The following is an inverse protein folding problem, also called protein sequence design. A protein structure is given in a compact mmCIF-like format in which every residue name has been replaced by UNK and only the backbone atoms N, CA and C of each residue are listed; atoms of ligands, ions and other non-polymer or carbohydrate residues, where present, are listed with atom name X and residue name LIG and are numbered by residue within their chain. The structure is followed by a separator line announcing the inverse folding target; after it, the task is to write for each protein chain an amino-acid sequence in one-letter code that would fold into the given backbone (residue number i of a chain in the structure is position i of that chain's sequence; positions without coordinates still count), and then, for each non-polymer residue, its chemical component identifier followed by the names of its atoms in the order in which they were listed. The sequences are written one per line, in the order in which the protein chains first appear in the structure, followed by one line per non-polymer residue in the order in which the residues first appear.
data_IF_343695892465
#
_entry.id   IF_343695892465
#
_cell.length_a   1.000
_cell.length_b   1.000
_cell.length_c   1.000
_cell.angle_alpha   90.00
_cell.angle_beta   90.00
_cell.angle_gamma   90.00
#
_symmetry.space_group_name_H-M   'P 1'
#
loop_
_entity.id
_entity.type
_entity.pdbx_description
1 polymer ?
#
# COMPACT_ATOMS: atom_id res chain seq x y z
N UNK A 1 10.67 5.70 -13.69
CA UNK A 1 12.03 5.01 -14.44
C UNK A 1 12.47 4.45 -13.75
N UNK A 2 13.55 4.92 -12.35
CA UNK A 2 14.47 4.95 -11.42
C UNK A 2 13.45 3.92 -10.75
N UNK A 3 13.02 3.89 -10.12
CA UNK A 3 12.51 2.68 -8.89
C UNK A 3 12.53 1.32 -9.54
N UNK A 4 12.05 1.33 -10.97
CA UNK A 4 11.43 0.17 -11.29
C UNK A 4 13.12 -0.25 -11.82
N UNK A 5 14.39 0.01 -11.65
CA UNK A 5 15.01 -0.39 -12.00
C UNK A 5 16.28 -0.59 -10.85
N UNK A 6 16.03 -0.19 -10.09
CA UNK A 6 16.41 0.21 -8.52
C UNK A 6 16.03 -1.33 -7.63
N UNK A 7 14.64 -1.19 -7.87
CA UNK A 7 13.57 -1.91 -7.14
C UNK A 7 13.64 -1.48 -5.89
N UNK A 8 13.47 0.04 -5.51
CA UNK A 8 13.74 0.99 -4.33
C UNK A 8 13.03 2.62 -4.92
N UNK A 9 12.31 2.48 -3.51
CA UNK A 9 11.72 3.74 -2.95
C UNK A 9 11.70 4.80 -2.09
N UNK A 10 11.14 5.72 -1.93
CA UNK A 10 11.38 6.82 -0.89
C UNK A 10 10.64 6.35 0.18
N UNK A 11 10.60 6.66 1.14
CA UNK A 11 9.47 6.99 2.24
C UNK A 11 9.82 7.75 3.12
N UNK A 12 8.78 9.05 4.05
CA UNK A 12 9.26 10.04 4.55
C UNK A 12 8.27 10.31 6.29
N UNK A 13 8.96 10.25 6.70
CA UNK A 13 8.41 10.19 8.68
C UNK A 13 8.91 9.03 9.04
N UNK A 14 8.95 9.52 10.62
CA UNK A 14 9.32 8.47 11.53
C UNK A 14 8.14 6.95 11.56
N UNK A 15 7.25 7.41 11.58
CA UNK A 15 5.95 6.50 11.68
C UNK A 15 5.88 5.74 10.34
N UNK A 16 5.97 5.95 9.50
CA UNK A 16 5.76 5.39 8.17
C UNK A 16 6.99 4.32 7.79
N UNK A 17 8.39 5.20 8.50
CA UNK A 17 9.65 4.00 8.55
C UNK A 17 9.34 2.74 9.32
N UNK A 18 8.88 3.02 10.64
CA UNK A 18 8.66 2.24 11.50
C UNK A 18 7.82 0.87 11.06
N UNK A 19 6.43 1.55 10.61
CA UNK A 19 5.18 0.47 9.68
C UNK A 19 5.87 -0.56 8.70
N UNK A 20 6.82 0.32 8.19
CA UNK A 20 7.55 -0.09 6.77
C UNK A 20 8.28 -1.44 7.75
N UNK A 21 9.16 -0.69 8.84
CA UNK A 21 9.81 -2.22 8.85
C UNK A 21 9.54 -3.57 9.86
N UNK A 22 7.65 -2.98 10.45
CA UNK A 22 7.32 -4.00 11.08
C UNK A 22 6.68 -4.95 9.98
N UNK A 23 5.80 -4.22 9.09
CA UNK A 23 5.82 -4.85 7.28
C UNK A 23 6.46 -5.45 6.93
N UNK A 24 8.47 -6.05 7.61
CA UNK A 24 9.08 -6.41 6.48
C UNK A 24 10.11 -5.81 5.60
N UNK A 25 9.37 -4.61 5.48
CA UNK A 25 10.46 -4.06 4.86
C UNK A 25 11.66 -4.02 4.30
N UNK A 26 12.91 -3.98 3.74
CA UNK A 26 14.03 -3.79 4.03
C UNK A 26 14.49 -2.27 3.63
N UNK A 27 15.13 -1.52 4.66
CA UNK A 27 15.71 -0.30 4.36
C UNK A 27 17.57 -0.94 3.91
N UNK A 28 17.22 0.38 3.22
CA UNK A 28 19.12 0.37 2.52
C UNK A 28 19.82 1.46 2.95
N UNK A 29 19.09 2.87 3.06
CA UNK A 29 19.24 4.13 3.32
C UNK A 29 18.64 4.84 4.57
N UNK A 30 18.96 5.64 5.37
CA UNK A 30 18.32 6.50 5.90
C UNK A 30 19.35 8.15 5.95
N UNK A 31 17.80 8.80 5.27
CA UNK A 31 18.76 10.28 4.90
C UNK A 31 18.18 11.57 6.18
N UNK A 32 18.92 11.99 7.00
CA UNK A 32 18.37 12.86 8.30
C UNK A 32 19.15 14.08 8.34
N UNK A 33 18.06 15.04 9.23
CA UNK A 33 18.82 16.21 9.43
C UNK A 33 19.07 16.24 11.10
N UNK A 34 20.21 16.02 11.52
CA UNK A 34 20.67 15.84 12.80
C UNK A 34 20.29 16.85 14.20
N UNK A 35 20.03 18.33 13.31
CA UNK A 35 18.95 18.95 14.47
C UNK A 35 17.50 18.46 14.79
N UNK A 36 17.16 17.72 14.19
CA UNK A 36 16.02 16.96 14.50
C UNK A 36 15.48 15.25 14.75
N UNK A 37 16.62 14.91 14.35
CA UNK A 37 16.73 13.17 14.65
C UNK A 37 18.04 12.88 15.57
N UNK A 38 17.91 12.40 16.33
CA UNK A 38 18.92 12.13 17.90
C UNK A 38 19.44 10.62 17.30
N UNK A 39 20.96 10.57 18.02
CA UNK A 39 21.33 9.09 17.63
C UNK A 39 21.01 8.30 18.15
N UNK A 40 19.40 8.25 19.12
CA UNK A 40 19.18 7.02 19.93
C UNK A 40 17.91 6.54 19.23
N UNK A 41 17.46 7.82 17.83
CA UNK A 41 16.40 7.56 17.27
C UNK A 41 16.76 6.31 15.95
N UNK A 42 18.18 6.90 15.76
CA UNK A 42 18.92 6.03 14.15
C UNK A 42 19.46 4.84 14.81
N UNK A 43 19.61 4.92 16.18
CA UNK A 43 19.75 3.35 16.55
C UNK A 43 18.50 2.34 16.60
N UNK A 44 17.28 2.45 16.46
CA UNK A 44 16.34 1.92 16.01
C UNK A 44 15.89 1.32 14.53
N UNK A 45 16.90 1.83 13.63
CA UNK A 45 17.31 1.77 12.42
C UNK A 45 18.34 0.85 12.33
N UNK A 46 19.21 -0.04 12.99
CA UNK A 46 20.31 -0.78 12.71
C UNK A 46 19.97 -1.04 11.27
N UNK A 47 21.16 -1.46 10.47
CA UNK A 47 21.58 -1.99 9.79
C UNK A 47 21.43 -1.81 7.92
N UNK A 48 20.91 -1.13 7.90
CA UNK A 48 20.98 0.43 6.95
C UNK A 48 22.07 1.65 7.23
N UNK A 49 22.49 2.26 5.88
CA UNK A 49 23.26 3.38 5.96
C UNK A 49 22.58 4.59 6.63
N UNK A 50 23.20 5.16 7.87
CA UNK A 50 22.60 6.40 7.79
C UNK A 50 23.24 7.65 7.68
N UNK A 51 22.69 8.46 6.59
CA UNK A 51 23.69 9.66 6.30
C UNK A 51 22.92 11.10 6.30
N UNK A 52 23.98 11.62 7.05
CA UNK A 52 23.32 13.29 7.46
C UNK A 52 23.70 14.43 6.22
N UNK A 53 22.20 14.45 5.91
CA UNK A 53 21.76 15.59 5.00
C UNK A 53 21.19 17.27 5.44
N UNK A 54 21.82 17.84 4.51
CA UNK A 54 22.10 19.44 4.78
C UNK A 54 20.17 19.71 4.50
N UNK A 55 19.52 21.14 5.34
CA UNK A 55 18.13 21.21 5.20
C UNK A 55 17.77 21.47 3.42
N UNK A 56 18.58 21.92 2.90
CA UNK A 56 18.41 21.90 1.79
C UNK A 56 18.24 20.85 0.52
N UNK A 57 18.92 20.10 1.22
CA UNK A 57 19.39 18.73 0.61
C UNK A 57 17.50 17.84 0.61
N UNK A 58 17.26 17.82 1.99
CA UNK A 58 16.07 17.47 2.51
C UNK A 58 14.91 17.93 1.98
N UNK A 59 14.51 19.08 1.76
CA UNK A 59 13.70 20.04 1.25
C UNK A 59 13.03 19.64 0.08
N UNK A 60 14.61 19.47 -1.10
CA UNK A 60 14.02 19.06 -2.24
C UNK A 60 13.64 17.52 -2.80
N UNK A 61 13.97 16.83 -1.28
CA UNK A 61 13.41 15.16 -1.45
C UNK A 61 12.15 14.88 -0.57
N UNK A 62 11.95 15.55 0.22
CA UNK A 62 10.33 15.29 1.15
C UNK A 62 9.59 15.82 0.10
N UNK A 63 8.45 15.27 0.29
CA UNK A 63 6.86 15.40 0.22
C UNK A 63 6.24 16.91 0.71
N UNK A 64 6.32 16.57 2.03
CA UNK A 64 5.81 17.48 3.09
C UNK A 64 6.24 18.95 3.51
N UNK A 65 5.63 19.73 3.49
CA UNK A 65 6.32 21.22 3.72
C UNK A 65 6.69 21.03 5.56
N UNK A 66 6.20 20.12 6.51
CA UNK A 66 6.45 20.33 8.00
C UNK A 66 7.27 19.22 7.71
N UNK A 67 8.51 19.01 8.37
CA UNK A 67 9.43 17.88 7.88
C UNK A 67 9.30 17.14 9.81
N UNK A 68 9.66 15.86 9.77
CA UNK A 68 10.13 15.18 10.98
C UNK A 68 11.88 14.96 10.77
N UNK A 69 12.31 15.44 10.14
CA UNK A 69 13.84 15.44 9.45
C UNK A 69 14.54 14.45 9.30
N UNK A 70 13.57 12.96 8.71
CA UNK A 70 13.89 11.83 8.29
C UNK A 70 13.17 11.17 6.93
N UNK A 71 13.89 10.38 5.89
CA UNK A 71 13.39 9.80 4.97
C UNK A 71 14.08 8.92 5.07
N UNK A 72 13.76 7.79 4.30
CA UNK A 72 14.33 6.42 3.96
C UNK A 72 14.48 6.03 2.36
N UNK A 73 14.89 5.15 2.02
CA UNK A 73 15.07 4.61 1.00
C UNK A 73 14.82 2.77 1.14
N UNK A 74 13.93 2.06 0.91
CA UNK A 74 13.89 0.77 1.03
C UNK A 74 13.08 -0.02 -0.45
N UNK A 75 13.61 -1.12 -0.57
CA UNK A 75 13.71 -2.18 -0.90
C UNK A 75 12.02 -2.14 -1.36
N UNK A 76 11.46 -2.12 -2.83
CA UNK A 76 10.42 -3.10 -2.94
C UNK A 76 9.94 -4.30 -2.78
N UNK A 77 8.97 -4.74 -2.58
CA UNK A 77 8.44 -5.81 -2.32
C UNK A 77 7.90 -6.83 -3.78
N UNK A 78 7.52 -8.17 -3.71
CA UNK A 78 6.63 -8.54 -4.77
C UNK A 78 5.46 -8.20 -4.34
N UNK A 79 4.44 -8.71 -5.68
CA UNK A 79 3.14 -8.18 -4.82
C UNK A 79 1.93 -9.77 -5.76
N UNK A 80 2.58 -10.70 -5.44
CA UNK A 80 1.96 -11.54 -6.43
C UNK A 80 1.11 -12.25 -5.97
N UNK A 81 -0.23 -12.50 -6.41
CA UNK A 81 -1.49 -13.49 -5.61
C UNK A 81 -1.25 -14.30 -4.35
N UNK A 82 0.06 -15.12 -5.41
CA UNK A 82 0.54 -16.28 -4.61
C UNK A 82 0.89 -16.32 -3.04
N UNK A 83 1.41 -14.85 -2.68
CA UNK A 83 2.05 -14.63 -1.03
C UNK A 83 0.92 -13.77 -0.36
N UNK A 84 -0.34 -13.96 -0.99
CA UNK A 84 -1.09 -13.52 0.44
C UNK A 84 -1.57 -14.68 1.29
N UNK A 85 -1.90 -14.42 2.32
CA UNK A 85 -1.55 -15.59 3.56
C UNK A 85 -3.37 -15.17 3.92
N UNK A 86 -4.47 -15.95 3.43
CA UNK A 86 -5.64 -15.35 3.41
C UNK A 86 -6.46 -16.16 4.89
N UNK A 87 -6.80 -15.83 5.62
CA UNK A 87 -7.64 -16.22 6.76
C UNK A 87 -8.72 -17.62 6.30
N UNK A 88 -9.52 -18.08 6.94
CA UNK A 88 -10.49 -19.01 6.85
C UNK A 88 -11.78 -18.38 6.23
N UNK A 89 -12.08 -17.18 6.23
CA UNK A 89 -13.19 -16.51 6.43
C UNK A 89 -12.67 -15.27 5.64
N UNK A 90 -11.76 -14.81 4.61
CA UNK A 90 -11.09 -13.97 4.78
C UNK A 90 -12.44 -12.46 4.23
N UNK A 91 -11.71 -11.45 4.28
CA UNK A 91 -12.31 -10.04 4.16
C UNK A 91 -11.03 -9.34 3.02
N UNK A 92 -11.73 -9.59 1.72
CA UNK A 92 -10.94 -8.83 0.94
C UNK A 92 -11.26 -7.44 -0.01
N UNK A 93 -10.31 -6.46 -0.18
CA UNK A 93 -10.95 -5.31 -0.73
C UNK A 93 -10.00 -5.47 -2.27
N UNK A 94 -10.80 -5.56 -3.62
CA UNK A 94 -10.25 -5.66 -4.72
C UNK A 94 -10.54 -3.91 -5.70
N UNK A 95 -9.62 -3.58 -5.73
CA UNK A 95 -9.70 -2.07 -6.41
C UNK A 95 -9.40 -2.33 -8.17
N UNK A 96 -10.19 -2.33 -9.01
CA UNK A 96 -9.97 -2.69 -9.99
C UNK A 96 -10.01 -0.83 -11.20
N UNK A 97 -8.88 -0.88 -11.74
CA UNK A 97 -8.21 -0.22 -12.57
C UNK A 97 -7.93 1.38 -11.93
N UNK A 98 -7.76 1.38 -10.46
CA UNK A 98 -7.48 2.89 -9.73
C UNK A 98 -6.63 3.42 -10.88
N UNK A 99 -6.91 4.61 -10.87
CA UNK A 99 -6.09 5.20 -11.49
C UNK A 99 -4.98 6.43 -10.13
N UNK A 100 -6.17 7.29 -9.80
CA UNK A 100 -5.55 8.21 -9.22
C UNK A 100 -5.40 7.88 -7.27
N UNK A 101 -3.43 8.24 -7.28
CA UNK A 101 -3.10 7.77 -6.40
C UNK A 101 -3.74 7.89 -4.71
N UNK A 102 -4.56 9.05 -4.52
CA UNK A 102 -4.71 9.58 -3.44
C UNK A 102 -6.17 8.25 -3.49
N UNK A 103 -6.59 7.66 -4.17
CA UNK A 103 -7.77 7.17 -4.12
C UNK A 103 -7.22 5.62 -3.55
N UNK A 104 -6.04 4.88 -3.87
CA UNK A 104 -5.28 3.78 -3.78
C UNK A 104 -4.98 4.27 -2.08
N UNK A 105 -4.74 5.15 -1.32
CA UNK A 105 -4.39 5.42 -1.00
C UNK A 105 -5.71 5.17 0.36
N UNK A 106 -6.62 6.03 -0.12
CA UNK A 106 -7.98 6.00 0.71
C UNK A 106 -8.40 4.32 1.05
N UNK A 107 -8.58 3.43 -0.05
CA UNK A 107 -8.98 2.53 0.15
C UNK A 107 -7.89 1.45 0.39
N UNK A 108 -6.38 1.27 0.78
CA UNK A 108 -5.58 1.19 1.89
C UNK A 108 -6.24 1.56 3.34
N UNK A 109 -6.34 2.66 3.82
CA UNK A 109 -6.78 2.97 4.97
C UNK A 109 -8.09 2.28 5.09
N UNK A 110 -8.70 2.42 4.53
CA UNK A 110 -10.28 1.45 4.62
C UNK A 110 -10.02 0.48 5.24
N UNK A 111 -9.08 -0.93 4.14
CA UNK A 111 -9.01 -1.62 4.27
C UNK A 111 -8.65 -2.23 5.79
N UNK A 112 -7.32 -1.60 6.04
CA UNK A 112 -6.65 -1.29 7.36
C UNK A 112 -7.65 -1.20 8.66
N UNK A 113 -8.70 -0.19 8.14
CA UNK A 113 -9.51 0.09 8.93
C UNK A 113 -10.45 -0.79 9.50
N UNK A 114 -10.93 -1.66 8.62
CA UNK A 114 -12.22 -2.88 8.46
C UNK A 114 -10.88 -4.41 8.66
N UNK A 115 -10.02 -4.20 8.95
CA UNK A 115 -8.85 -5.21 9.20
C UNK A 115 -9.13 -6.75 8.21
N UNK A 116 -9.23 -6.06 7.00
CA UNK A 116 -9.18 -7.00 5.51
C UNK A 116 -7.72 -7.86 5.68
N UNK A 117 -8.12 -8.64 5.40
CA UNK A 117 -6.99 -9.92 4.81
C UNK A 117 -6.17 -9.63 4.20
N UNK A 118 -6.93 -9.08 2.79
CA UNK A 118 -5.89 -8.58 1.82
C UNK A 118 -6.33 -6.98 1.06
N UNK A 119 -6.03 -6.86 0.25
CA UNK A 119 -6.25 -5.88 -0.49
C UNK A 119 -5.37 -6.36 -1.67
N UNK A 120 -6.04 -6.45 -3.33
CA UNK A 120 -5.25 -6.93 -4.43
C UNK A 120 -6.46 -6.08 -5.63
N UNK A 121 -5.14 -5.59 -6.12
CA UNK A 121 -5.00 -4.20 -7.21
C UNK A 121 -5.16 -4.89 -8.62
N UNK A 122 -6.02 -5.11 -9.12
CA UNK A 122 -6.70 -5.79 -10.11
C UNK A 122 -6.21 -4.38 -11.55
N UNK A 123 -5.80 -4.56 -12.38
CA UNK A 123 -5.27 -3.89 -13.69
C UNK A 123 -4.42 -2.80 -13.18
N UNK A 124 -3.05 -2.98 -12.31
CA UNK A 124 -2.56 -1.35 -11.65
C UNK A 124 -2.31 -0.58 -13.09
N UNK A 125 -2.69 0.22 -12.97
CA UNK A 125 -2.75 2.05 -13.40
C UNK A 125 -1.38 2.60 -13.03
N UNK A 126 -0.83 2.49 -11.87
CA UNK A 126 0.11 3.20 -11.44
C UNK A 126 1.30 2.31 -10.64
N UNK A 127 2.02 2.82 -10.46
CA UNK A 127 3.06 1.97 -9.28
C UNK A 127 2.68 2.31 -7.79
N UNK A 128 2.60 1.00 -7.21
CA UNK A 128 2.21 1.29 -5.76
C UNK A 128 3.15 1.82 -5.09
N UNK A 129 4.03 1.79 -5.31
CA UNK A 129 5.59 2.76 -4.82
C UNK A 129 5.27 4.62 -5.27
N UNK A 130 4.36 4.31 -6.01
CA UNK A 130 4.51 6.28 -6.24
C UNK A 130 4.57 6.98 -4.80
N UNK A 131 5.37 8.17 -5.07
CA UNK A 131 5.13 8.70 -3.76
C UNK A 131 3.75 9.33 -3.47
N UNK A 132 3.01 9.35 -3.63
CA UNK A 132 2.03 10.18 -3.67
C UNK A 132 0.85 9.15 -3.15
N UNK A 133 0.86 7.51 -3.37
CA UNK A 133 0.39 6.30 -2.92
C UNK A 133 1.21 6.46 -1.53
N UNK A 134 2.70 6.63 -1.45
CA UNK A 134 3.01 6.00 -0.12
C UNK A 134 2.66 7.22 1.19
N UNK A 135 2.19 8.30 0.59
CA UNK A 135 2.70 9.37 1.34
C UNK A 135 0.58 9.33 1.61
N UNK A 136 -0.43 9.06 0.72
CA UNK A 136 -1.97 9.40 1.41
C UNK A 136 -2.20 7.52 1.73
N UNK A 137 -1.18 6.48 1.58
CA UNK A 137 -1.48 5.88 2.77
C UNK A 137 -1.49 6.12 3.99
N UNK A 138 -0.32 6.84 4.08
CA UNK A 138 -0.23 6.97 6.01
C UNK A 138 -0.04 5.93 6.69
N UNK A 139 1.23 4.90 5.98
CA UNK A 139 1.66 3.76 6.40
C UNK A 139 1.33 2.74 5.97
N UNK A 140 -0.03 2.95 5.54
CA UNK A 140 -1.39 1.90 5.56
C UNK A 140 -0.88 0.68 3.86
N UNK A 141 -0.05 1.38 3.54
CA UNK A 141 0.87 0.77 2.35
C UNK A 141 1.64 -0.66 2.66
N UNK A 142 1.92 -0.71 4.17
CA UNK A 142 3.08 -1.81 4.85
C UNK A 142 2.31 -2.08 5.91
N UNK A 143 1.39 -2.15 6.20
CA UNK A 143 0.41 -3.18 7.10
C UNK A 143 -0.62 -3.93 6.39
N UNK A 144 -0.95 -4.15 5.31
CA UNK A 144 -1.97 -4.65 4.73
C UNK A 144 -0.85 -5.42 3.68
N UNK A 145 -1.27 -6.98 3.27
CA UNK A 145 -1.28 -7.65 2.68
C UNK A 145 -1.91 -7.21 1.29
N UNK A 146 -0.38 -6.71 0.36
CA UNK A 146 -1.33 -6.26 -0.74
C UNK A 146 -0.62 -7.49 -2.40
N UNK A 147 -1.24 -7.44 -3.16
CA UNK A 147 -1.33 -8.31 -4.34
C UNK A 147 -1.50 -7.82 -5.41
N UNK A 148 -1.23 -7.94 -6.33
CA UNK A 148 -1.38 -7.13 -7.82
C UNK A 148 -1.27 -8.24 -8.79
N UNK A 149 -2.25 -7.95 -10.08
CA UNK A 149 -2.94 -8.85 -11.08
C UNK A 149 -3.20 -8.03 -12.01
N UNK A 150 -4.11 -9.22 -13.32
CA UNK A 150 -4.95 -8.45 -14.01
C UNK A 150 -6.28 -9.23 -13.52
N UNK A 151 -7.77 -8.47 -14.00
CA UNK A 151 -8.38 -9.19 -13.39
C UNK A 151 -8.76 -10.31 -13.59
N UNK A 152 -8.49 -10.91 -14.87
CA UNK A 152 -8.66 -12.58 -14.96
C UNK A 152 -7.73 -13.03 -13.81
N UNK A 153 -6.89 -12.94 -13.63
CA UNK A 153 -5.81 -13.60 -13.15
C UNK A 153 -6.49 -13.52 -11.35
N UNK A 154 -7.22 -12.14 -11.09
CA UNK A 154 -7.94 -11.95 -10.00
C UNK A 154 -8.79 -12.41 -9.54
N UNK A 155 -9.67 -12.92 -10.79
CA UNK A 155 -11.07 -14.00 -10.40
C UNK A 155 -10.86 -15.37 -10.79
N UNK A 156 -9.37 -15.56 -11.52
CA UNK A 156 -9.31 -16.97 -11.33
C UNK A 156 -9.13 -17.22 -9.53
N UNK A 157 -7.92 -16.19 -9.09
CA UNK A 157 -7.57 -16.53 -7.40
C UNK A 157 -8.62 -16.50 -6.61
N UNK A 158 -9.96 -15.53 -7.27
CA UNK A 158 -10.98 -15.62 -5.74
C UNK A 158 -11.40 -17.18 -5.79
N UNK A 159 -12.19 -17.07 -7.12
CA UNK A 159 -12.69 -18.15 -7.10
C UNK A 159 -12.15 -20.00 -6.98
N UNK A 160 -10.46 -20.06 -6.78
CA UNK A 160 -9.61 -20.98 -6.57
C UNK A 160 -10.18 -21.03 -5.01
N UNK A 161 -9.83 -20.36 -4.52
CA UNK A 161 -10.15 -19.56 -2.51
C UNK A 161 -11.55 -19.50 -2.57
N UNK A 162 -12.83 -20.09 -3.35
CA UNK A 162 -14.29 -20.13 -2.95
C UNK A 162 -14.45 -18.95 -2.14
N UNK A 163 -13.59 -17.40 -2.45
CA UNK A 163 -14.32 -16.56 -2.12
C UNK A 163 -15.47 -15.91 -2.41
N UNK A 164 -16.43 -15.77 -2.56
CA UNK A 164 -17.56 -14.92 -2.71
C UNK A 164 -17.17 -13.55 -3.30
N UNK A 165 -17.64 -13.16 -4.66
CA UNK A 165 -17.42 -11.49 -5.30
C UNK A 165 -18.77 -10.46 -5.12
N UNK A 166 -18.60 -9.56 -4.90
CA UNK A 166 -19.48 -8.36 -4.45
C UNK A 166 -18.98 -7.51 -5.64
N UNK A 167 -19.42 -6.90 -6.52
CA UNK A 167 -19.16 -5.98 -7.25
C UNK A 167 -20.06 -4.46 -6.76
N UNK A 168 -19.27 -3.67 -6.68
CA UNK A 168 -19.73 -2.17 -6.22
C UNK A 168 -20.27 -1.78 -7.75
N UNK A 169 -21.46 -1.96 -7.98
CA UNK A 169 -21.87 -0.98 -9.22
C UNK A 169 -23.40 -0.68 -9.59
N UNK A 170 -23.99 0.12 -10.42
CA UNK A 170 -24.90 0.71 -10.48
C UNK A 170 -25.91 -0.30 -11.19
N UNK A 171 -25.84 -1.01 -11.91
CA UNK A 171 -26.50 -2.07 -13.20
C UNK A 171 -27.01 -2.98 -12.49
N UNK A 172 -27.55 -3.92 -12.63
CA UNK A 172 -28.57 -4.85 -11.78
C UNK A 172 -27.96 -5.27 -10.07
N UNK A 173 -28.06 -4.38 -9.25
CA UNK A 173 -27.53 -4.29 -8.25
C UNK A 173 -28.68 -4.69 -7.36
N UNK A 174 -28.43 -5.27 -6.44
CA UNK A 174 -29.04 -5.50 -5.14
C UNK A 174 -29.01 -4.43 -4.26
N UNK A 175 -29.98 -4.45 -2.93
CA UNK A 175 -29.19 -3.41 -1.82
C UNK A 175 -27.99 -4.43 -0.86
N UNK A 176 -27.27 -3.58 -0.89
CA UNK A 176 -26.11 -4.16 0.50
C UNK A 176 -26.78 -5.12 1.37
N UNK A 177 -28.06 -4.30 2.12
CA UNK A 177 -28.18 -4.77 3.47
C UNK A 177 -28.42 -6.47 3.35
N UNK A 178 -28.95 -6.83 2.14
CA UNK A 178 -29.66 -8.41 2.12
C UNK A 178 -28.75 -9.09 1.65
N UNK A 179 -27.48 -8.53 0.89
CA UNK A 179 -26.43 -9.74 0.71
C UNK A 179 -26.22 -10.17 1.95
N UNK A 180 -25.22 -11.63 2.21
CA UNK A 180 -24.90 -12.54 2.64
C UNK A 180 -22.83 -11.87 3.28
N UNK A 181 -22.55 -11.53 3.90
CA UNK A 181 -20.79 -11.12 3.28
C UNK A 181 -20.33 -11.88 4.96
N UNK A 182 -21.20 -12.95 5.18
CA UNK A 182 -20.86 -13.86 6.96
C UNK A 182 -19.10 -14.78 6.46
N UNK A 183 -19.00 -14.88 5.09
CA UNK A 183 -18.25 -15.85 4.37
C UNK A 183 -17.34 -15.08 4.36
N UNK A 184 -16.42 -15.79 3.50
CA UNK A 184 -15.55 -15.69 3.04
C UNK A 184 -16.02 -14.53 1.83
N UNK A 185 -15.23 -13.22 1.70
CA UNK A 185 -15.68 -12.68 0.82
C UNK A 185 -14.90 -11.55 0.03
N UNK A 186 -14.69 -11.29 -0.94
CA UNK A 186 -14.46 -10.13 -2.05
C UNK A 186 -15.31 -8.86 -2.39
N UNK A 187 -15.03 -7.60 -1.74
CA UNK A 187 -15.49 -6.42 -2.01
C UNK A 187 -15.12 -5.61 -3.51
N UNK A 188 -15.67 -5.52 -4.40
CA UNK A 188 -14.93 -4.92 -5.49
C UNK A 188 -15.29 -3.68 -5.63
N UNK A 189 -14.16 -2.80 -6.38
CA UNK A 189 -14.75 -1.71 -6.81
C UNK A 189 -13.72 -0.99 -7.47
N UNK A 190 -14.65 -0.27 -8.42
CA UNK A 190 -13.65 0.45 -9.67
C UNK A 190 -13.48 1.71 -9.86
N UNK A 191 -13.08 2.08 -10.95
CA UNK A 191 -12.73 3.30 -11.01
C UNK A 191 -14.31 4.68 -11.14
N UNK A 192 -13.85 6.00 -10.90
CA UNK A 192 -14.70 6.65 -10.45
C UNK A 192 -15.49 7.21 -11.95
N UNK A 193 -14.99 7.03 -13.09
CA UNK A 193 -15.69 7.11 -13.94
C UNK A 193 -16.29 6.62 -14.66
N UNK A 194 -15.81 5.00 -14.54
CA UNK A 194 -16.34 3.96 -15.49
C UNK A 194 -16.94 2.79 -14.82
N UNK A 195 -16.37 2.95 -13.81
CA UNK A 195 -16.93 1.48 -12.53
C UNK A 195 -16.04 0.69 -12.84
N UNK A 196 -16.59 -0.11 -13.22
CA UNK A 196 -15.80 -2.00 -13.20
C UNK A 196 -15.81 -2.46 -15.10
N UNK A 197 -14.89 -2.86 -15.12
CA UNK A 197 -14.37 -2.97 -16.94
C UNK A 197 -14.78 -4.85 -16.75
#
# INVERSE_FOLDING_TARGET
KIRKQTGTFLMEGKREIELALKGGYQLETILYLPELVSDKELRAFSGCDCIEISKEVYQKLAYRDTTEGILAVAKTKSHLLTDLHLSENPLILVAEGIEKPGNLGALLRTADAANSDAVIIANPKSDLYNPNIVRSSVGCLFTNQIATGTTEEVIAFLKANKVAIYSATLQNANHYHLENFTSSTALVVGTEATGLT
#
